data_IF_318446990135
#
_entry.id   IF_318446990135
#
_cell.length_a   1.000
_cell.length_b   1.000
_cell.length_c   1.000
_cell.angle_alpha   90.00
_cell.angle_beta   90.00
_cell.angle_gamma   90.00
#
_symmetry.space_group_name_H-M   'P 1'
#
loop_
_entity.id
_entity.type
_entity.pdbx_description
1 polymer ?
#
# COMPACT_ATOMS: atom_id res chain seq x y z
N UNK A 1 6.59 29.12 14.20
CA UNK A 1 6.92 27.76 13.92
C UNK A 1 5.92 26.74 14.05
N UNK A 2 5.68 26.30 15.03
CA UNK A 2 4.26 25.49 15.37
C UNK A 2 3.30 25.49 14.70
N UNK A 3 2.70 26.49 14.24
CA UNK A 3 1.51 26.74 13.84
C UNK A 3 1.78 26.23 12.25
N UNK A 4 3.09 26.81 11.56
CA UNK A 4 3.37 26.54 10.61
C UNK A 4 3.51 25.37 9.90
N UNK A 5 4.33 24.53 10.75
CA UNK A 5 4.11 22.56 10.59
C UNK A 5 3.29 21.93 10.70
N UNK A 6 2.00 22.55 12.08
CA UNK A 6 0.89 22.03 12.11
C UNK A 6 0.28 22.23 10.37
N UNK A 7 0.26 23.35 9.66
CA UNK A 7 -0.24 24.10 8.84
C UNK A 7 0.10 23.10 7.71
N UNK A 8 1.21 22.36 7.56
CA UNK A 8 1.83 21.81 6.55
C UNK A 8 1.31 20.42 6.76
N UNK A 9 0.91 19.93 7.69
CA UNK A 9 0.56 18.69 8.00
C UNK A 9 -1.77 18.41 8.17
N UNK A 10 -1.46 19.32 7.99
CA UNK A 10 -3.34 19.59 7.74
C UNK A 10 -3.59 19.99 6.70
N UNK A 11 -2.44 20.86 5.52
CA UNK A 11 -2.24 20.61 4.15
C UNK A 11 -1.94 19.37 3.36
N UNK A 12 -1.80 18.04 4.14
CA UNK A 12 -1.21 17.16 3.69
C UNK A 12 -0.13 17.42 2.59
N UNK A 13 1.31 17.86 3.56
CA UNK A 13 2.43 18.07 2.22
C UNK A 13 3.47 17.44 2.67
N UNK A 14 3.34 16.51 3.87
CA UNK A 14 4.21 15.84 4.65
C UNK A 14 3.49 14.95 5.70
N UNK A 15 4.32 13.51 6.04
CA UNK A 15 4.26 12.82 6.94
C UNK A 15 4.68 13.08 8.41
N UNK A 16 4.03 13.04 9.41
CA UNK A 16 4.46 13.36 10.68
C UNK A 16 5.74 12.86 11.16
N UNK A 17 5.83 11.78 10.68
CA UNK A 17 7.44 11.08 10.74
C UNK A 17 8.17 11.75 10.28
N UNK A 18 8.18 12.28 8.97
CA UNK A 18 9.38 13.16 8.06
C UNK A 18 9.74 14.74 8.82
N UNK A 19 8.63 15.05 9.42
CA UNK A 19 8.59 16.52 10.48
C UNK A 19 9.45 16.33 11.70
N UNK A 20 9.09 15.05 12.47
CA UNK A 20 9.64 14.35 13.36
C UNK A 20 10.99 14.50 13.17
N UNK A 21 11.67 13.76 12.24
CA UNK A 21 13.13 13.10 11.82
C UNK A 21 13.59 14.64 11.68
N UNK A 22 13.46 15.36 10.90
CA UNK A 22 13.89 16.66 10.49
C UNK A 22 13.90 17.68 11.38
N UNK A 23 13.04 17.47 12.56
CA UNK A 23 13.05 18.33 13.91
C UNK A 23 14.17 18.20 15.09
N UNK A 24 14.23 16.58 14.81
CA UNK A 24 15.51 15.49 15.72
C UNK A 24 16.88 16.65 15.01
N UNK A 25 16.95 16.81 13.65
CA UNK A 25 17.81 16.87 13.09
C UNK A 25 18.13 18.68 13.71
N UNK A 26 17.06 19.39 13.58
CA UNK A 26 17.70 20.56 13.61
C UNK A 26 17.89 21.43 15.36
N UNK A 27 17.76 20.23 16.24
CA UNK A 27 18.61 20.65 17.62
C UNK A 27 17.23 20.36 18.41
N UNK A 28 17.36 19.43 19.40
CA UNK A 28 16.38 19.32 20.79
C UNK A 28 16.56 20.17 21.72
N UNK A 29 16.01 20.95 21.59
CA UNK A 29 15.88 22.00 22.30
C UNK A 29 14.29 23.39 22.82
N UNK A 30 13.47 22.83 22.35
CA UNK A 30 12.48 23.30 21.82
C UNK A 30 10.82 22.29 22.26
N UNK A 31 10.39 23.10 23.29
CA UNK A 31 9.00 22.48 23.65
C UNK A 31 8.14 21.62 22.87
N UNK A 32 8.23 21.29 22.31
CA UNK A 32 7.06 21.18 20.85
C UNK A 32 6.62 19.74 20.36
N UNK A 33 5.88 19.33 21.22
CA UNK A 33 5.80 17.48 21.05
C UNK A 33 5.13 17.40 19.76
N UNK A 34 5.60 16.52 19.45
CA UNK A 34 5.30 15.81 17.60
C UNK A 34 3.82 15.68 17.83
N UNK A 35 3.11 15.59 16.72
CA UNK A 35 1.73 15.12 16.50
C UNK A 35 1.90 13.71 17.15
N UNK A 36 0.81 13.30 17.43
CA UNK A 36 1.05 11.83 17.92
C UNK A 36 0.77 10.84 17.19
N UNK A 37 1.45 10.47 16.73
CA UNK A 37 1.28 9.10 15.91
C UNK A 37 0.75 8.05 17.50
N UNK A 38 0.03 7.22 17.06
CA UNK A 38 -0.66 5.70 17.82
C UNK A 38 0.59 5.34 18.70
N UNK A 39 0.48 6.25 20.44
CA UNK A 39 2.21 6.04 20.85
C UNK A 39 2.01 4.40 21.55
N UNK A 40 2.84 3.58 21.25
CA UNK A 40 2.88 1.92 21.93
C UNK A 40 3.37 1.12 21.51
N UNK A 41 4.50 0.48 22.00
CA UNK A 41 4.68 -1.18 21.59
C UNK A 41 4.07 -2.17 21.06
N UNK A 42 2.46 -2.37 21.76
CA UNK A 42 1.19 -2.88 22.01
C UNK A 42 0.96 -2.59 20.11
N UNK A 43 0.87 -1.15 19.98
CA UNK A 43 -0.07 -0.98 18.75
C UNK A 43 0.61 -1.08 17.71
N UNK A 44 2.13 -1.17 18.18
CA UNK A 44 2.78 -1.42 16.52
C UNK A 44 3.38 -2.96 15.97
N UNK A 45 3.04 -4.31 16.99
CA UNK A 45 3.05 -5.02 16.66
C UNK A 45 1.50 -5.41 16.12
N UNK A 46 0.91 -4.77 17.00
CA UNK A 46 -0.97 -4.72 16.23
C UNK A 46 -0.84 -4.48 14.84
N UNK A 47 -0.07 -3.55 14.65
CA UNK A 47 -0.06 -2.97 12.94
C UNK A 47 0.97 -3.49 12.38
N UNK A 48 1.81 -4.33 12.94
CA UNK A 48 2.37 -4.99 11.54
C UNK A 48 2.03 -6.00 10.54
N UNK A 49 0.98 -6.42 11.39
CA UNK A 49 0.17 -7.65 10.38
C UNK A 49 -1.15 -7.23 10.13
N UNK A 50 -1.52 -5.91 10.47
CA UNK A 50 -2.64 -4.90 9.90
C UNK A 50 -2.40 -4.15 8.74
N UNK A 51 -3.25 -3.43 8.24
CA UNK A 51 -3.32 -3.01 7.21
C UNK A 51 -3.99 -1.15 7.67
N UNK A 52 -2.92 -0.15 6.86
CA UNK A 52 -3.87 1.18 7.26
C UNK A 52 -4.98 1.57 7.54
N UNK A 53 -4.76 2.48 8.87
CA UNK A 53 -6.81 2.82 9.19
C UNK A 53 -6.58 4.22 9.20
N UNK A 54 -8.40 4.31 8.27
CA UNK A 54 -8.30 5.76 7.97
C UNK A 54 -9.47 6.13 9.10
N UNK A 55 -9.25 7.71 9.31
CA UNK A 55 -9.79 8.29 11.17
C UNK A 55 -10.44 9.48 10.06
N UNK A 56 -11.74 9.52 10.05
CA UNK A 56 -12.24 10.95 10.16
C UNK A 56 -11.79 11.95 10.52
N UNK A 57 -11.44 13.29 10.16
CA UNK A 57 -10.68 14.29 10.92
C UNK A 57 -11.82 15.62 10.67
N UNK A 58 -12.55 15.58 9.58
CA UNK A 58 -13.49 16.86 9.23
C UNK A 58 -14.23 16.24 8.08
N UNK A 59 -15.76 16.15 8.83
CA UNK A 59 -16.39 15.69 7.60
C UNK A 59 -17.17 14.64 7.51
N UNK A 60 -17.90 14.07 6.15
CA UNK A 60 -18.73 12.62 6.64
C UNK A 60 -18.24 12.01 5.40
N UNK A 61 -18.01 10.73 5.94
CA UNK A 61 -17.87 9.48 4.65
C UNK A 61 -19.14 8.57 4.60
N UNK A 62 -19.40 8.77 4.05
CA UNK A 62 -20.58 7.74 3.93
C UNK A 62 -21.28 7.99 5.29
N UNK A 63 -21.60 6.82 6.08
CA UNK A 63 -22.20 6.75 7.09
C UNK A 63 -21.35 6.86 8.49
N UNK A 64 -20.29 7.01 8.31
CA UNK A 64 -19.39 7.79 9.18
C UNK A 64 -19.02 9.30 9.54
N UNK A 65 -18.67 9.31 10.44
CA UNK A 65 -18.61 10.47 10.97
C UNK A 65 -17.80 11.55 11.74
N UNK A 66 -17.00 11.88 12.27
CA UNK A 66 -15.87 12.98 12.42
C UNK A 66 -15.35 12.08 13.48
N UNK A 67 -13.87 11.63 13.97
CA UNK A 67 -13.62 10.44 15.10
C UNK A 67 -13.65 8.95 15.10
N UNK A 68 -14.34 8.43 13.63
CA UNK A 68 -14.63 7.00 13.95
C UNK A 68 -13.77 6.60 12.65
N UNK A 69 -13.50 5.79 12.95
CA UNK A 69 -12.45 4.72 12.48
C UNK A 69 -12.76 3.68 10.80
N UNK A 70 -12.30 3.42 10.06
CA UNK A 70 -12.45 2.66 8.96
C UNK A 70 -10.95 1.86 8.65
N UNK A 71 -11.41 1.15 7.65
CA UNK A 71 -10.40 0.50 6.53
C UNK A 71 -9.99 0.95 5.43
N UNK A 72 -8.54 1.32 5.07
CA UNK A 72 -8.37 2.02 3.57
C UNK A 72 -9.15 1.39 2.93
N UNK A 73 -9.21 0.01 2.29
CA UNK A 73 -10.25 -0.40 1.40
C UNK A 73 -11.75 0.19 0.78
N UNK A 74 -12.16 0.24 2.49
CA UNK A 74 -13.55 0.53 2.41
C UNK A 74 -13.76 2.03 2.57
N UNK A 75 -12.67 3.17 3.12
CA UNK A 75 -12.55 4.32 2.68
C UNK A 75 -12.20 4.70 1.23
N UNK A 76 -11.76 3.68 0.37
CA UNK A 76 -11.23 4.30 -0.67
C UNK A 76 -12.61 4.12 -1.86
N UNK A 77 -13.34 3.33 -1.43
CA UNK A 77 -14.66 2.64 -1.98
C UNK A 77 -15.67 3.70 -1.54
N UNK A 78 -15.73 4.27 -0.87
CA UNK A 78 -16.69 4.74 0.15
C UNK A 78 -16.41 6.63 -0.66
N UNK A 79 -15.29 7.14 -0.82
CA UNK A 79 -14.75 8.23 -1.74
C UNK A 79 -15.31 8.41 -2.83
N UNK A 80 -14.87 6.97 -3.70
CA UNK A 80 -15.38 6.84 -4.82
C UNK A 80 -16.76 7.27 -5.18
N UNK A 81 -17.87 6.50 -4.49
CA UNK A 81 -18.97 6.15 -4.79
C UNK A 81 -19.30 7.79 -4.29
N UNK A 82 -18.92 8.65 -3.05
CA UNK A 82 -19.51 10.00 -2.66
C UNK A 82 -18.95 11.05 -3.68
N UNK A 83 -17.82 11.00 -4.62
CA UNK A 83 -17.56 11.74 -5.24
C UNK A 83 -18.29 11.41 -6.68
N UNK A 84 -18.96 10.59 -7.04
CA UNK A 84 -19.70 10.10 -8.45
C UNK A 84 -21.12 10.70 -7.65
N UNK A 85 -21.56 10.70 -6.40
CA UNK A 85 -22.95 11.21 -6.24
C UNK A 85 -22.74 12.66 -6.37
N UNK A 86 -21.70 13.20 -5.93
CA UNK A 86 -21.41 14.87 -6.27
C UNK A 86 -21.58 15.43 -7.07
N UNK A 87 -20.57 14.58 -8.43
CA UNK A 87 -21.01 14.72 -9.90
C UNK A 87 -22.06 14.66 -10.76
N UNK A 88 -22.76 13.81 -10.00
CA UNK A 88 -24.35 13.31 -10.45
C UNK A 88 -25.26 14.76 -10.39
N UNK A 89 -24.86 14.92 -8.84
CA UNK A 89 -26.00 15.81 -8.20
C UNK A 89 -25.59 17.33 -8.43
N UNK A 90 -24.37 17.73 -8.34
CA UNK A 90 -23.73 19.12 -9.02
C UNK A 90 -23.73 20.41 -7.63
N UNK A 91 -24.07 19.66 -6.86
CA UNK A 91 -24.34 19.91 -5.17
C UNK A 91 -22.55 20.17 -4.58
N UNK A 92 -22.51 20.92 -3.82
CA UNK A 92 -21.03 21.66 -3.29
C UNK A 92 -20.85 21.00 -2.14
N UNK A 93 -19.60 19.95 -2.62
CA UNK A 93 -19.58 19.25 -1.39
C UNK A 93 -18.73 19.76 -0.05
N UNK A 94 -19.19 18.89 0.62
CA UNK A 94 -18.69 19.21 2.62
C UNK A 94 -16.86 18.98 2.12
N UNK A 95 -16.10 19.82 3.02
CA UNK A 95 -14.74 19.84 2.96
C UNK A 95 -14.68 18.53 3.77
N UNK A 96 -13.68 17.49 3.37
CA UNK A 96 -13.74 15.91 3.78
C UNK A 96 -12.04 16.06 3.94
N UNK A 97 -11.71 15.85 5.37
CA UNK A 97 -10.36 15.27 5.81
C UNK A 97 -10.12 14.25 6.61
N UNK A 98 -8.84 13.18 6.26
CA UNK A 98 -9.03 12.20 7.00
C UNK A 98 -7.34 12.34 7.18
N UNK A 99 -7.30 11.10 8.67
CA UNK A 99 -5.88 10.86 8.60
C UNK A 99 -5.78 9.38 8.32
N UNK A 100 -4.44 8.77 7.32
CA UNK A 100 -4.02 7.58 7.59
C UNK A 100 -3.00 7.11 8.66
N UNK A 101 -3.90 6.20 9.39
CA UNK A 101 -2.22 5.62 10.26
C UNK A 101 -1.54 4.59 9.84
N UNK A 102 -1.11 4.80 9.71
CA UNK A 102 -0.03 3.04 8.70
C UNK A 102 1.55 2.81 9.43
N UNK A 103 2.06 1.70 8.88
CA UNK A 103 2.78 1.15 9.28
C UNK A 103 4.02 0.83 7.47
N UNK A 104 5.43 2.02 7.77
CA UNK A 104 5.89 1.72 6.91
C UNK A 104 7.25 1.24 7.23
N UNK A 105 7.97 0.70 6.47
CA UNK A 105 9.91 0.34 6.73
C UNK A 105 9.87 -0.03 8.39
N UNK A 106 8.67 -1.02 9.17
CA UNK A 106 8.66 -1.40 10.52
C UNK A 106 8.76 -0.14 11.40
N UNK A 107 7.98 0.71 11.00
CA UNK A 107 7.92 2.00 11.57
C UNK A 107 6.75 2.64 11.50
N UNK A 108 5.86 3.68 12.58
CA UNK A 108 4.65 3.99 12.19
C UNK A 108 4.50 5.14 12.05
N UNK A 109 3.79 5.63 10.97
CA UNK A 109 3.60 7.09 10.59
C UNK A 109 1.86 7.39 10.34
N UNK A 110 1.98 8.76 10.25
CA UNK A 110 0.74 9.15 9.96
C UNK A 110 0.62 10.30 8.93
N UNK A 111 -0.32 10.41 8.07
CA UNK A 111 -0.59 11.26 7.24
C UNK A 111 -1.80 11.83 6.92
N UNK A 112 -2.14 13.32 6.74
CA UNK A 112 -3.29 14.24 7.17
C UNK A 112 -3.34 14.28 5.34
N UNK A 113 -4.79 13.97 5.27
CA UNK A 113 -5.22 14.07 3.59
C UNK A 113 -6.51 14.95 3.69
N UNK A 114 -6.24 15.94 2.88
CA UNK A 114 -7.93 17.25 2.67
C UNK A 114 -8.23 16.28 1.17
N UNK A 115 -9.48 16.06 1.11
CA UNK A 115 -10.00 15.53 0.18
C UNK A 115 -11.70 16.37 -0.23
N UNK A 116 -11.17 16.43 -2.04
CA UNK A 116 -12.33 17.23 -2.82
C UNK A 116 -13.46 16.28 -3.02
N UNK A 117 -14.83 15.94 -3.24
CA UNK A 117 -15.38 15.16 -3.58
C UNK A 117 -15.77 15.42 -4.87
N UNK A 118 -15.84 16.54 -5.54
CA UNK A 118 -16.05 17.18 -6.60
C UNK A 118 -15.51 16.99 -7.66
N UNK A 119 -13.93 16.68 -6.98
CA UNK A 119 -12.97 15.38 -8.86
C UNK A 119 -13.33 14.03 -8.43
N UNK A 120 -12.65 13.69 -9.40
CA UNK A 120 -13.35 12.28 -10.19
C UNK A 120 -12.10 11.16 -9.28
N UNK A 121 -12.53 9.80 -9.18
CA UNK A 121 -11.97 8.82 -8.49
C UNK A 121 -11.63 8.80 -7.21
N UNK A 122 -11.01 7.72 -6.45
CA UNK A 122 -10.94 6.84 -4.99
C UNK A 122 -9.91 8.35 -4.07
N UNK A 123 -9.75 7.22 -2.93
CA UNK A 123 -9.07 7.86 -1.99
C UNK A 123 -7.59 8.29 -2.40
N UNK A 124 -7.42 6.84 -2.80
CA UNK A 124 -5.61 7.02 -3.39
C UNK A 124 -5.39 8.20 -4.63
N UNK A 125 -6.24 7.99 -5.45
CA UNK A 125 -6.44 9.17 -6.57
C UNK A 125 -6.43 10.51 -6.47
N UNK A 126 -7.20 11.00 -5.02
CA UNK A 126 -7.01 12.15 -4.52
C UNK A 126 -5.98 12.49 -4.06
N UNK A 127 -5.48 11.13 -3.22
CA UNK A 127 -3.52 11.88 -2.06
C UNK A 127 -2.94 12.23 -3.73
N UNK A 128 -2.49 11.19 -4.64
CA UNK A 128 -2.16 11.32 -5.83
C UNK A 128 -2.17 12.65 -6.69
N UNK A 129 -2.96 12.79 -7.08
CA UNK A 129 -3.86 14.26 -7.71
C UNK A 129 -3.10 15.28 -6.73
N UNK A 130 -3.37 15.27 -5.38
CA UNK A 130 -3.56 15.94 -4.27
C UNK A 130 -1.99 16.25 -4.09
N UNK A 131 -0.82 15.58 -4.01
CA UNK A 131 0.58 15.63 -3.59
C UNK A 131 1.27 15.93 -5.09
N UNK A 132 0.70 15.41 -6.14
CA UNK A 132 1.35 16.02 -7.59
C UNK A 132 1.84 17.32 -7.67
N UNK A 133 0.20 17.83 -7.41
CA UNK A 133 0.06 19.21 -7.16
C UNK A 133 1.38 20.29 -6.88
N UNK A 134 1.48 19.87 -6.28
CA UNK A 134 2.13 20.83 -4.86
C UNK A 134 3.70 19.85 -5.18
N UNK A 135 3.87 19.00 -6.01
CA UNK A 135 5.38 18.51 -6.51
C UNK A 135 5.71 19.10 -8.00
N UNK A 136 4.64 18.99 -8.55
CA UNK A 136 4.98 19.63 -9.76
C UNK A 136 4.85 21.07 -10.02
N UNK A 137 4.14 21.93 -9.22
CA UNK A 137 4.30 23.61 -8.64
C UNK A 137 4.97 24.03 -8.07
N UNK A 138 6.16 23.91 -8.01
CA UNK A 138 6.83 24.45 -7.26
C UNK A 138 6.40 26.18 -6.14
N UNK A 139 5.36 26.97 -6.99
CA UNK A 139 5.41 28.06 -6.53
C UNK A 139 4.33 27.70 -5.56
N UNK A 140 3.27 27.21 -5.36
CA UNK A 140 2.34 26.29 -4.40
C UNK A 140 3.31 26.14 -3.12
N UNK A 141 4.69 25.55 -3.07
CA UNK A 141 5.58 25.49 -1.61
C UNK A 141 5.63 26.91 -1.09
N UNK A 142 6.05 27.30 -2.14
CA UNK A 142 6.94 28.76 -1.52
C UNK A 142 5.93 30.12 -1.06
N UNK A 143 4.77 29.84 -1.40
CA UNK A 143 3.24 30.55 -1.10
C UNK A 143 3.16 30.15 0.20
N UNK A 144 3.32 28.85 1.00
CA UNK A 144 3.11 28.36 1.97
C UNK A 144 3.29 29.49 3.16
N UNK A 145 4.83 29.96 2.72
CA UNK A 145 5.50 30.59 3.81
C UNK A 145 4.73 32.43 3.69
N UNK A 146 4.34 32.51 3.21
CA UNK A 146 3.39 34.24 2.76
C UNK A 146 3.09 34.69 4.04
N UNK A 147 2.19 33.42 4.59
CA UNK A 147 1.93 33.89 6.23
C UNK A 147 2.25 34.07 7.01
N UNK A 148 4.01 33.46 6.70
CA UNK A 148 5.07 33.60 8.14
C UNK A 148 5.46 34.64 8.53
N UNK A 149 5.86 34.79 9.96
CA UNK A 149 6.15 36.44 10.01
C UNK A 149 7.17 36.50 9.34
N UNK A 150 7.68 38.03 8.75
CA UNK A 150 8.35 38.55 7.91
C UNK A 150 9.93 38.36 8.36
N UNK A 151 9.99 38.53 9.61
CA UNK A 151 11.46 38.37 9.93
C UNK A 151 11.87 37.01 10.11
N UNK A 152 11.08 35.86 9.99
CA UNK A 152 11.44 34.49 9.83
C UNK A 152 11.00 33.73 8.64
N UNK A 153 10.75 34.71 7.78
CA UNK A 153 10.23 34.04 6.33
C UNK A 153 11.07 33.56 5.41
N UNK A 154 12.36 33.92 5.19
CA UNK A 154 13.14 33.25 4.22
C UNK A 154 14.12 32.46 4.99
N UNK A 155 14.30 32.24 6.46
CA UNK A 155 15.21 31.51 7.13
C UNK A 155 13.86 30.21 7.37
N UNK A 156 12.94 30.36 7.54
CA UNK A 156 11.58 29.10 7.42
C UNK A 156 11.81 28.83 5.77
N UNK A 157 11.44 29.26 4.80
CA UNK A 157 11.27 28.61 3.66
C UNK A 157 12.89 27.64 2.99
N UNK A 158 14.05 28.39 3.44
CA UNK A 158 15.71 27.88 3.34
C UNK A 158 15.29 26.38 4.10
N UNK A 159 14.80 26.49 5.36
CA UNK A 159 14.69 25.02 6.37
C UNK A 159 14.02 24.02 5.85
N UNK A 160 12.91 24.39 5.40
CA UNK A 160 11.50 23.56 5.31
C UNK A 160 11.09 23.32 3.87
N UNK A 161 11.23 24.57 2.83
CA UNK A 161 11.36 24.12 1.38
C UNK A 161 11.84 22.64 0.71
N UNK A 162 13.15 22.22 1.40
CA UNK A 162 13.80 21.14 1.09
C UNK A 162 12.80 20.07 1.53
N UNK A 163 12.75 20.02 2.69
CA UNK A 163 12.12 18.65 3.70
C UNK A 163 10.10 18.59 2.62
N UNK A 164 10.20 20.11 2.94
CA UNK A 164 8.46 19.50 1.69
C UNK A 164 8.88 18.90 0.26
N UNK A 165 9.80 19.46 -0.68
CA UNK A 165 9.91 18.60 -1.65
C UNK A 165 9.92 17.20 -2.00
N UNK A 166 10.97 16.64 -0.47
CA UNK A 166 11.27 15.24 -0.38
C UNK A 166 10.52 14.36 0.33
N UNK A 167 9.34 15.11 1.15
CA UNK A 167 7.81 14.81 1.52
C UNK A 167 7.25 14.18 0.48
N UNK A 168 6.96 15.47 -0.65
CA UNK A 168 6.07 15.36 -1.49
C UNK A 168 6.72 14.17 -2.57
N UNK A 169 7.43 14.25 -2.78
CA UNK A 169 8.63 13.08 -3.43
C UNK A 169 7.87 11.71 -3.04
N UNK A 170 8.41 11.57 -1.49
CA UNK A 170 8.00 10.24 -0.94
C UNK A 170 7.04 9.96 -0.67
N UNK A 171 6.22 10.64 -0.68
CA UNK A 171 4.87 10.73 -0.67
C UNK A 171 3.81 10.20 -1.80
N UNK A 172 4.51 10.79 -3.19
CA UNK A 172 3.86 10.23 -4.56
C UNK A 172 4.35 8.84 -4.60
N UNK A 173 5.98 8.47 -4.53
CA UNK A 173 6.69 7.36 -5.06
C UNK A 173 6.71 6.10 -4.36
N UNK A 174 6.18 6.64 -2.75
CA UNK A 174 6.50 5.29 -2.13
C UNK A 174 5.15 5.28 -1.01
N UNK A 175 4.69 5.99 -0.40
CA UNK A 175 3.68 6.03 0.67
C UNK A 175 2.20 5.73 -0.14
N UNK A 176 2.30 6.54 -1.77
CA UNK A 176 0.55 6.23 -2.50
C UNK A 176 0.80 4.42 -3.02
N UNK A 177 1.74 4.25 -3.01
CA UNK A 177 2.40 2.80 -3.77
C UNK A 177 1.91 1.86 -2.81
N UNK A 178 2.25 2.21 -1.39
CA UNK A 178 2.47 1.11 -0.49
C UNK A 178 0.91 1.14 0.24
N UNK A 179 0.08 2.31 0.13
CA UNK A 179 -1.48 2.47 0.31
C UNK A 179 -1.91 1.32 -0.99
N UNK A 180 -1.75 1.38 -2.05
CA UNK A 180 -2.01 0.65 -2.97
C UNK A 180 -2.13 -0.53 -2.52
N UNK A 181 -0.49 -1.70 -2.44
CA UNK A 181 -0.31 -2.56 -1.93
C UNK A 181 -1.31 -3.19 -1.22
N UNK A 182 -1.65 -2.23 0.18
CA UNK A 182 -2.26 -2.61 0.94
C UNK A 182 -4.37 -2.44 0.37
N UNK A 183 -4.15 -1.75 -0.30
CA UNK A 183 -5.85 -1.85 -0.87
C UNK A 183 -6.05 -3.54 -1.62
N UNK A 184 -4.95 -3.60 -2.54
CA UNK A 184 -4.43 -4.78 -3.14
C UNK A 184 -5.11 -6.20 -2.56
N UNK A 185 -4.36 -6.23 -1.30
CA UNK A 185 -3.83 -7.35 -0.11
C UNK A 185 -5.58 -7.69 0.27
N UNK A 186 -6.25 -6.38 0.63
CA UNK A 186 -7.51 -6.33 1.06
C UNK A 186 -8.49 -6.60 0.19
N UNK A 187 -8.54 -6.42 -0.73
CA UNK A 187 -8.96 -7.03 -2.01
C UNK A 187 -9.22 -8.85 -1.95
N UNK A 188 -8.00 -9.01 -1.91
CA UNK A 188 -7.88 -10.53 -2.23
C UNK A 188 -8.43 -10.82 -1.06
N UNK A 189 -7.83 -10.50 0.26
CA UNK A 189 -9.16 -10.86 1.50
C UNK A 189 -9.79 -11.26 1.40
N UNK A 190 -10.66 -9.87 0.83
CA UNK A 190 -12.38 -9.88 0.78
C UNK A 190 -12.79 -11.13 -0.17
N UNK A 191 -11.72 -11.28 -1.60
CA UNK A 191 -12.14 -12.50 -2.54
C UNK A 191 -12.08 -13.74 -1.67
N UNK A 192 -11.38 -13.68 -1.22
CA UNK A 192 -11.31 -15.23 -0.48
C UNK A 192 -12.08 -15.89 0.85
N UNK A 193 -12.86 -14.59 1.63
CA UNK A 193 -13.47 -15.07 2.48
C UNK A 193 -14.78 -14.98 1.51
N UNK A 194 -15.24 -14.78 0.53
CA UNK A 194 -15.79 -15.24 -0.66
C UNK A 194 -16.08 -16.35 -0.94
N UNK A 195 -14.95 -16.86 -1.65
CA UNK A 195 -14.50 -18.22 -1.79
C UNK A 195 -15.43 -19.12 -0.80
N UNK A 196 -14.48 -18.90 0.76
CA UNK A 196 -14.58 -19.68 1.84
C UNK A 196 -16.13 -19.84 1.95
N UNK A 197 -17.03 -18.53 1.92
CA UNK A 197 -18.78 -18.75 2.20
C UNK A 197 -19.62 -20.02 1.46
N UNK A 198 -18.77 -20.47 0.45
CA UNK A 198 -19.44 -21.24 -0.76
C UNK A 198 -18.79 -22.71 -0.34
N UNK A 199 -18.01 -22.81 0.50
CA UNK A 199 -17.43 -24.10 0.89
C UNK A 199 -18.13 -24.77 1.84
N UNK A 200 -18.11 -26.17 1.82
CA UNK A 200 -18.73 -26.67 2.85
C UNK A 200 -18.00 -26.65 4.48
N UNK A 201 -18.75 -26.33 5.13
CA UNK A 201 -18.62 -25.79 6.74
C UNK A 201 -16.89 -26.46 7.57
N UNK A 202 -17.28 -27.49 7.07
CA UNK A 202 -15.49 -28.65 7.64
C UNK A 202 -14.40 -28.13 7.17
N UNK A 203 -14.37 -27.84 5.55
CA UNK A 203 -13.48 -27.12 4.92
C UNK A 203 -13.45 -25.44 5.34
N UNK A 204 -14.40 -24.76 5.58
CA UNK A 204 -14.35 -23.61 5.64
C UNK A 204 -13.57 -22.91 6.98
N UNK A 205 -13.28 -23.47 7.77
CA UNK A 205 -12.97 -22.98 9.35
C UNK A 205 -11.34 -23.57 8.86
N UNK A 206 -10.64 -24.48 8.07
CA UNK A 206 -9.58 -24.32 8.14
C UNK A 206 -9.19 -23.28 6.78
N UNK A 207 -9.76 -23.26 5.92
CA UNK A 207 -9.89 -22.26 4.97
C UNK A 207 -9.69 -20.71 5.49
N UNK A 208 -10.06 -20.50 6.43
CA UNK A 208 -10.50 -19.07 7.01
C UNK A 208 -9.10 -19.20 7.91
N UNK A 209 -8.48 -20.01 8.53
CA UNK A 209 -7.09 -19.97 9.26
C UNK A 209 -5.96 -19.92 8.32
N UNK A 210 -6.43 -20.73 7.40
CA UNK A 210 -4.99 -20.47 6.46
C UNK A 210 -4.80 -18.94 5.38
N UNK A 211 -6.37 -18.27 5.06
CA UNK A 211 -6.35 -17.44 4.58
C UNK A 211 -5.99 -15.97 5.65
N UNK A 212 -6.28 -16.15 6.62
CA UNK A 212 -5.81 -15.33 7.81
C UNK A 212 -4.53 -15.21 8.17
N UNK A 213 -3.88 -16.10 7.49
CA UNK A 213 -2.20 -16.95 8.02
C UNK A 213 -1.53 -16.02 6.92
N UNK A 214 -2.10 -16.07 5.49
CA UNK A 214 -1.12 -15.70 4.33
C UNK A 214 -1.42 -14.59 4.59
N UNK A 215 -2.28 -13.63 4.42
CA UNK A 215 -2.57 -11.94 4.61
C UNK A 215 -2.25 -11.70 5.56
N UNK A 216 -2.34 -11.99 6.73
CA UNK A 216 -1.08 -11.32 7.82
C UNK A 216 0.20 -11.08 7.26
N UNK A 217 0.45 -12.35 6.77
CA UNK A 217 2.41 -12.25 6.23
C UNK A 217 2.56 -11.60 5.37
N UNK A 218 1.42 -11.14 4.20
CA UNK A 218 1.46 -10.12 2.68
C UNK A 218 1.44 -8.63 3.83
N UNK A 219 0.68 -8.40 4.70
CA UNK A 219 0.47 -7.01 5.30
C UNK A 219 1.93 -6.67 6.02
N UNK A 220 2.28 -8.33 6.86
CA UNK A 220 3.77 -7.94 7.51
C UNK A 220 4.85 -7.52 6.63
N UNK A 221 5.23 -8.24 5.42
CA UNK A 221 5.88 -7.70 4.14
C UNK A 221 5.86 -6.57 3.72
N UNK A 222 4.85 -6.23 3.44
CA UNK A 222 4.19 -4.58 3.07
C UNK A 222 4.70 -3.54 4.22
N UNK A 223 4.45 -3.69 5.03
CA UNK A 223 4.92 -3.32 6.38
C UNK A 223 6.37 -3.25 6.96
N UNK A 224 7.21 -4.16 6.74
CA UNK A 224 8.33 -4.37 7.81
C UNK A 224 9.05 -3.80 5.81
N UNK A 225 8.96 -4.50 5.04
CA UNK A 225 9.99 -3.84 3.88
C UNK A 225 10.26 -2.73 3.31
N UNK A 226 11.61 -2.72 2.63
CA UNK A 226 11.92 -1.09 2.28
C UNK A 226 11.09 -0.82 1.30
N UNK A 227 10.72 0.43 1.20
CA UNK A 227 9.52 1.09 0.50
C UNK A 227 10.42 1.00 -0.93
N UNK A 228 11.30 0.26 -1.39
CA UNK A 228 11.87 0.19 -2.60
C UNK A 228 10.86 -0.52 -4.01
N UNK A 229 10.00 0.63 -4.48
CA UNK A 229 9.28 0.11 -5.75
C UNK A 229 10.45 0.95 -6.92
N UNK A 230 10.87 -0.33 -7.52
CA UNK A 230 11.35 -0.95 -8.64
C UNK A 230 10.13 -1.09 -9.26
N UNK A 231 9.84 -0.56 -10.18
CA UNK A 231 8.34 -0.53 -11.27
C UNK A 231 8.59 -1.76 -12.42
N UNK A 232 8.84 -2.59 -11.25
CA UNK A 232 9.03 -4.43 -12.07
C UNK A 232 7.58 -5.36 -11.74
N UNK A 233 7.07 -5.15 -12.62
CA UNK A 233 5.81 -6.25 -13.08
C UNK A 233 6.72 -7.79 -12.15
N UNK A 234 5.57 -8.52 -11.45
CA UNK A 234 5.96 -10.43 -11.25
C UNK A 234 6.76 -11.18 -12.49
N UNK A 235 7.50 -10.08 -13.63
CA UNK A 235 8.02 -11.19 -14.58
C UNK A 235 9.30 -11.20 -14.88
N UNK A 236 10.01 -9.98 -13.81
CA UNK A 236 11.45 -9.85 -14.34
C UNK A 236 12.32 -10.61 -12.75
N UNK A 237 12.44 -11.91 -12.19
CA UNK A 237 12.93 -11.98 -11.49
C UNK A 237 14.14 -12.89 -12.22
N UNK A 238 14.19 -12.99 -13.58
CA UNK A 238 14.89 -14.36 -14.19
C UNK A 238 16.04 -13.69 -15.21
N UNK A 239 16.55 -12.32 -14.58
CA UNK A 239 17.70 -11.91 -15.21
C UNK A 239 18.33 -10.77 -14.77
N UNK A 240 18.79 -11.21 -13.27
CA UNK A 240 19.73 -10.14 -12.93
C UNK A 240 20.60 -10.91 -11.72
N UNK A 241 21.04 -12.41 -12.50
CA UNK A 241 22.22 -13.12 -11.72
C UNK A 241 23.15 -14.25 -12.95
N UNK A 242 23.53 -13.12 -13.48
CA UNK A 242 24.51 -13.79 -14.30
C UNK A 242 25.54 -12.41 -15.19
N UNK A 243 26.18 -11.29 -14.46
CA UNK A 243 27.47 -11.24 -14.71
C UNK A 243 28.38 -10.74 -13.46
N UNK A 244 29.16 -12.04 -13.09
CA UNK A 244 30.07 -12.06 -12.15
C UNK A 244 30.83 -13.33 -11.79
N UNK A 245 31.31 -13.82 -13.06
CA UNK A 245 32.06 -14.84 -12.38
C UNK A 245 32.85 -15.08 -13.93
N UNK A 246 33.78 -14.38 -14.63
CA UNK A 246 34.74 -14.85 -15.65
C UNK A 246 36.01 -15.27 -15.20
N UNK A 247 36.32 -16.47 -14.87
CA UNK A 247 37.61 -16.49 -15.40
C UNK A 247 37.68 -18.47 -14.84
N UNK A 248 38.38 -19.00 -15.82
CA UNK A 248 38.70 -20.11 -15.89
C UNK A 248 37.42 -21.46 -16.21
N UNK A 249 38.23 -22.02 -17.08
CA UNK A 249 37.36 -23.77 -17.88
C UNK A 249 36.69 -24.52 -18.34
N UNK A 250 36.50 -24.50 -19.75
CA UNK A 250 36.44 -25.75 -20.40
C UNK A 250 35.30 -26.45 -20.32
N UNK A 251 34.02 -26.40 -21.15
CA UNK A 251 33.37 -28.02 -21.62
C UNK A 251 32.78 -28.71 -20.67
N UNK A 252 31.62 -28.93 -21.08
CA UNK A 252 30.80 -29.64 -21.44
C UNK A 252 29.20 -28.92 -21.30
N UNK A 253 28.34 -29.46 -22.45
CA UNK A 253 27.46 -29.20 -22.67
C UNK A 253 25.88 -29.69 -22.11
N UNK A 254 25.41 -29.07 -21.57
CA UNK A 254 24.15 -29.61 -20.24
C UNK A 254 22.82 -28.95 -21.43
N UNK A 255 22.15 -29.99 -22.01
CA UNK A 255 20.93 -29.86 -22.19
C UNK A 255 19.60 -29.49 -21.86
N UNK A 256 19.21 -28.48 -22.76
CA UNK A 256 18.07 -27.56 -22.44
C UNK A 256 16.85 -28.04 -21.70
N UNK A 257 16.30 -26.94 -20.93
CA UNK A 257 15.17 -28.03 -19.63
C UNK A 257 14.12 -28.05 -21.10
N UNK A 258 13.64 -29.27 -21.01
CA UNK A 258 12.17 -29.20 -21.72
C UNK A 258 11.10 -28.99 -21.03
N UNK A 259 10.15 -28.52 -21.31
CA UNK A 259 9.14 -27.35 -20.57
C UNK A 259 7.95 -28.61 -20.20
N UNK A 260 7.65 -28.73 -19.06
CA UNK A 260 6.73 -29.59 -18.06
C UNK A 260 5.72 -29.47 -19.07
N UNK A 261 5.22 -29.51 -19.85
CA UNK A 261 3.65 -29.64 -21.01
C UNK A 261 4.34 -30.66 -22.02
N UNK A 262 6.23 -30.54 -22.59
CA UNK A 262 6.31 -32.05 -23.05
C UNK A 262 6.22 -33.03 -22.47
N UNK A 263 6.76 -33.18 -21.12
CA UNK A 263 7.42 -34.27 -20.11
C UNK A 263 5.53 -34.88 -19.78
N UNK A 264 4.69 -34.00 -19.73
CA UNK A 264 3.11 -34.52 -19.52
C UNK A 264 2.70 -35.51 -20.46
N UNK A 265 3.12 -34.77 -22.00
CA UNK A 265 2.50 -35.45 -23.27
C UNK A 265 3.39 -37.04 -23.32
N UNK A 266 4.36 -36.59 -23.15
CA UNK A 266 5.35 -37.99 -23.33
C UNK A 266 4.74 -39.21 -22.12
N UNK A 267 4.60 -38.59 -21.02
CA UNK A 267 3.93 -39.86 -19.58
C UNK A 267 2.57 -39.99 -20.47
N UNK A 268 1.94 -39.34 -20.73
CA UNK A 268 0.75 -39.65 -21.27
C UNK A 268 1.04 -40.82 -22.38
N UNK A 269 1.44 -40.72 -23.75
CA UNK A 269 2.16 -41.48 -24.31
C UNK A 269 2.71 -42.89 -24.20
N UNK A 270 3.64 -42.67 -23.16
CA UNK A 270 3.76 -43.77 -22.46
C UNK A 270 2.47 -44.84 -21.72
N UNK A 271 2.08 -44.08 -20.92
CA UNK A 271 1.26 -44.93 -20.48
C UNK A 271 0.11 -45.42 -21.50
N UNK A 272 -0.70 -44.78 -22.29
CA UNK A 272 -1.12 -45.52 -23.64
C UNK A 272 -0.65 -46.60 -24.11
N UNK A 273 0.97 -46.42 -24.25
CA UNK A 273 1.78 -47.65 -24.79
C UNK A 273 1.88 -49.23 -23.48
N UNK A 274 1.33 -48.79 -22.24
CA UNK A 274 1.25 -49.84 -21.77
C UNK A 274 0.74 -50.64 -20.85
N UNK A 275 -0.69 -50.27 -21.87
CA UNK A 275 -2.16 -51.33 -21.64
C UNK A 275 -2.02 -52.19 -22.21
N UNK A 276 -1.55 -53.37 -21.83
CA UNK A 276 -1.63 -54.70 -21.96
C UNK A 276 -2.95 -55.24 -21.72
N UNK A 277 -3.75 -56.21 -22.66
CA UNK A 277 -4.99 -56.49 -22.26
C UNK A 277 -5.30 -58.18 -21.47
N UNK A 278 -5.39 -57.94 -20.36
CA UNK A 278 -6.09 -59.17 -19.81
C UNK A 278 -6.76 -60.26 -19.97
N UNK A 279 -6.67 -61.01 -20.64
CA UNK A 279 -7.77 -61.99 -21.32
C UNK A 279 -9.10 -62.39 -20.42
N UNK A 280 -9.83 -62.14 -20.76
CA UNK A 280 -11.07 -62.65 -19.83
C UNK A 280 -11.15 -64.04 -19.49
N UNK A 281 -11.23 -64.13 -18.28
CA UNK A 281 -12.24 -65.56 -17.59
C UNK A 281 -13.15 -66.17 -18.50
N UNK A 282 -13.34 -67.61 -18.88
CA UNK A 282 -14.63 -67.90 -19.39
C UNK A 282 -15.12 -68.87 -18.21
N UNK A 283 -16.80 -68.18 -18.44
CA UNK A 283 -17.67 -68.44 -17.49
C UNK A 283 -17.91 -70.25 -17.64
N UNK A 284 -18.30 -70.97 -16.77
CA UNK A 284 -19.10 -72.82 -17.32
C UNK A 284 -20.47 -72.27 -16.97
N UNK A 285 -20.96 -72.82 -18.05
CA UNK A 285 -22.18 -73.13 -18.46
C UNK A 285 -22.80 -74.28 -17.42
N UNK A 286 -23.68 -74.29 -16.91
CA UNK A 286 -24.67 -75.35 -16.30
C UNK A 286 -24.73 -75.86 -14.61
#
# INVERSE_FOLDING_TARGET
>A
MKELVSAFLRKGLCTVRAIAERWKELGAGTDMAPPSAAKGKKAARLLETSGPVVTILEGQLGNYQQGQKLSLLEANELVCQQAQQYQLSGKEPPALRVRLDYMAEGRMDSYILPIKLDEKGDLLDHMQAWVDRYRTDPKLVTQLFDHAPAQHQERLRELLTPLLRDSLNNLSTKVVQHFRRHCEISALEQHLQGQAQAMPKRAQQAFYKTTRESIAALRQAANTEPLLFSGKSPQENSSMEQQQAASGRELRAQPSRQSVRVQLRQNQAKQAARAVPHKAHTVPQR
#
